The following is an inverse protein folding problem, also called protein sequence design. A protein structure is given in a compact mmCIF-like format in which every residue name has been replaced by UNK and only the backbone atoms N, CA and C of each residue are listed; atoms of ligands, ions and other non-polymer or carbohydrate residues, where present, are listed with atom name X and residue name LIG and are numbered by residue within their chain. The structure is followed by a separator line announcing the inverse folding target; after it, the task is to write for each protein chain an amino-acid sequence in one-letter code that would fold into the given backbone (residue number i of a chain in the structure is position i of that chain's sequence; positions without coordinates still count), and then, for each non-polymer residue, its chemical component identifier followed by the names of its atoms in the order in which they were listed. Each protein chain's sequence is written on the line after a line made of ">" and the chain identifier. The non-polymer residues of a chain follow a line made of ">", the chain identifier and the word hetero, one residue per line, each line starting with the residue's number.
data_IF_111016921570
#
_entry.id   IF_111016921570
#
_cell.length_a   1.000
_cell.length_b   1.000
_cell.length_c   1.000
_cell.angle_alpha   90.00
_cell.angle_beta   90.00
_cell.angle_gamma   90.00
#
_symmetry.space_group_name_H-M   'P 1'
#
loop_
_entity.id
_entity.type
_entity.pdbx_description
1 polymer ?
#
# COMPACT_ATOMS: atom_id res chain seq x y z
N UNK A 1 15.04 -41.17 12.67
CA UNK A 1 14.79 -39.67 12.31
C UNK A 1 15.95 -39.16 12.54
N UNK A 2 17.40 -38.66 11.98
CA UNK A 2 18.64 -38.62 12.52
C UNK A 2 18.81 -36.81 13.06
N UNK A 3 18.65 -36.63 14.62
CA UNK A 3 18.71 -35.24 15.21
C UNK A 3 19.52 -34.21 14.25
N UNK A 4 20.35 -34.40 13.46
CA UNK A 4 21.16 -33.53 11.86
C UNK A 4 20.00 -33.32 11.28
N UNK A 5 19.08 -34.08 10.71
CA UNK A 5 18.27 -33.70 9.88
C UNK A 5 17.20 -32.97 10.53
N UNK A 6 16.35 -33.38 11.63
CA UNK A 6 15.85 -32.02 12.74
C UNK A 6 16.53 -31.20 12.72
N UNK A 7 17.62 -30.90 13.13
CA UNK A 7 18.21 -29.61 13.14
C UNK A 7 18.24 -28.48 12.23
N UNK A 8 18.55 -29.37 11.11
CA UNK A 8 18.91 -28.56 9.57
C UNK A 8 17.26 -28.46 8.88
N UNK A 9 16.13 -29.10 9.56
CA UNK A 9 14.66 -28.69 9.30
C UNK A 9 14.53 -26.92 10.14
N UNK A 10 15.02 -27.38 10.99
CA UNK A 10 14.64 -26.30 12.17
C UNK A 10 15.14 -24.77 11.49
N UNK A 11 16.49 -24.99 11.11
CA UNK A 11 17.12 -23.49 10.52
C UNK A 11 16.61 -23.10 9.37
N UNK A 12 16.09 -24.06 8.15
CA UNK A 12 15.19 -23.58 7.18
C UNK A 12 14.06 -22.92 7.27
N UNK A 13 13.26 -23.47 8.14
CA UNK A 13 11.43 -23.25 8.78
C UNK A 13 12.20 -21.66 9.18
N UNK A 14 13.37 -21.26 9.69
CA UNK A 14 13.56 -19.21 10.21
C UNK A 14 13.75 -18.87 9.04
N UNK A 15 14.04 -18.99 8.05
CA UNK A 15 14.60 -18.18 6.61
C UNK A 15 13.60 -18.26 6.11
N UNK A 16 12.16 -18.13 6.22
CA UNK A 16 11.02 -18.51 5.49
C UNK A 16 10.30 -17.14 5.74
N UNK A 17 10.26 -16.21 7.08
CA UNK A 17 9.63 -15.13 7.77
C UNK A 17 9.03 -14.11 6.62
N UNK A 18 9.48 -13.70 5.62
CA UNK A 18 8.83 -12.50 4.91
C UNK A 18 7.99 -12.99 4.00
N UNK A 19 6.85 -13.20 3.74
CA UNK A 19 6.24 -13.73 2.54
C UNK A 19 5.03 -12.29 2.68
N UNK A 20 4.61 -11.58 3.77
CA UNK A 20 3.34 -10.72 3.74
C UNK A 20 4.38 -9.26 2.72
N UNK A 21 5.20 -8.66 3.09
CA UNK A 21 5.68 -7.14 2.82
C UNK A 21 6.14 -6.89 1.26
N UNK A 22 5.94 -8.21 0.49
CA UNK A 22 6.10 -8.50 -0.81
C UNK A 22 4.85 -7.82 -1.34
N UNK A 23 3.62 -8.51 -0.73
CA UNK A 23 2.58 -7.91 -1.58
C UNK A 23 2.05 -6.51 -1.28
N UNK A 24 2.45 -5.88 -0.41
CA UNK A 24 2.13 -4.35 -0.27
C UNK A 24 2.84 -3.31 -0.85
N UNK A 25 4.24 -3.75 -1.26
CA UNK A 25 5.25 -3.32 -2.03
C UNK A 25 5.10 -3.04 -3.46
N UNK A 26 4.15 -4.76 -4.38
CA UNK A 26 3.78 -4.57 -5.01
C UNK A 26 2.46 -4.00 -5.79
N UNK A 27 1.48 -3.88 -4.62
CA UNK A 27 0.36 -3.18 -4.73
C UNK A 27 0.87 -1.78 -4.91
N UNK A 28 1.00 -1.28 -3.62
CA UNK A 28 1.95 0.39 -4.47
C UNK A 28 2.37 0.99 -5.66
N UNK A 29 3.37 0.06 -5.88
CA UNK A 29 4.26 -0.39 -7.43
C UNK A 29 2.40 0.06 -8.50
N UNK A 30 1.53 -0.77 -8.18
CA UNK A 30 0.58 -0.65 -9.89
C UNK A 30 -0.39 0.26 -9.29
N UNK A 31 -0.73 0.71 -7.68
CA UNK A 31 -1.22 2.60 -8.01
C UNK A 31 -0.42 3.67 -8.34
N UNK A 32 1.13 3.15 -7.63
CA UNK A 32 1.93 4.38 -8.61
C UNK A 32 1.70 4.38 -10.32
N UNK A 33 1.90 2.84 -10.90
CA UNK A 33 1.65 3.02 -12.40
C UNK A 33 -0.14 3.43 -12.46
N UNK A 34 -0.76 3.27 -11.96
CA UNK A 34 -2.12 3.71 -12.59
C UNK A 34 -2.09 5.11 -12.37
N UNK A 35 -1.43 5.86 -11.36
CA UNK A 35 -1.52 7.11 -11.50
C UNK A 35 -1.26 7.96 -12.83
N UNK A 36 -0.07 7.47 -13.21
CA UNK A 36 0.88 7.89 -14.43
C UNK A 36 -0.11 7.65 -16.09
N UNK A 37 -0.69 6.64 -16.13
CA UNK A 37 -2.10 6.10 -17.37
C UNK A 37 -3.36 7.06 -17.36
N UNK A 38 -3.58 7.77 -16.00
CA UNK A 38 -5.02 8.34 -15.77
C UNK A 38 -4.98 9.88 -16.16
N UNK A 39 -5.37 10.54 -17.15
CA UNK A 39 -5.48 11.86 -16.85
C UNK A 39 -6.23 12.34 -15.81
N UNK A 40 -5.62 13.32 -14.80
CA UNK A 40 -6.62 13.41 -13.58
C UNK A 40 -7.34 15.02 -14.06
N UNK A 41 -8.65 15.28 -13.81
CA UNK A 41 -9.36 16.15 -13.65
C UNK A 41 -9.10 17.38 -13.03
N UNK A 42 -8.98 18.90 -13.63
CA UNK A 42 -8.46 19.81 -13.52
C UNK A 42 -8.40 19.91 -11.67
N UNK A 43 -9.56 19.79 -10.90
CA UNK A 43 -9.47 20.07 -9.29
C UNK A 43 -8.77 18.63 -8.51
N UNK A 44 -8.31 17.83 -9.41
CA UNK A 44 -7.30 16.69 -8.65
C UNK A 44 -5.67 16.55 -9.22
N UNK A 45 -5.65 17.34 -10.43
CA UNK A 45 -4.21 17.52 -10.82
C UNK A 45 -3.07 18.90 -10.45
N UNK A 46 -3.71 19.40 -9.58
CA UNK A 46 -2.80 20.68 -8.61
C UNK A 46 -2.80 19.59 -6.86
N UNK A 47 -1.87 20.86 -6.47
CA UNK A 47 -1.97 20.51 -4.78
C UNK A 47 -0.78 19.06 -4.66
N UNK A 48 -1.26 18.62 -3.24
CA UNK A 48 -0.48 16.94 -3.29
C UNK A 48 -1.96 16.66 -4.21
N UNK A 49 -1.16 14.52 -4.31
CA UNK A 49 -1.43 13.69 -4.82
C UNK A 49 -2.08 12.76 -3.53
N UNK A 50 -3.25 12.73 -3.11
CA UNK A 50 -3.21 12.36 -2.04
C UNK A 50 -3.92 10.60 -2.09
N UNK A 51 -3.20 9.23 -1.68
CA UNK A 51 -3.89 8.62 -1.85
C UNK A 51 -4.40 8.00 -0.43
N UNK A 52 -5.70 7.75 -0.41
CA UNK A 52 -6.45 7.84 1.02
C UNK A 52 -6.02 6.07 1.02
N UNK A 53 -6.55 5.02 2.65
CA UNK A 53 -6.34 3.98 2.93
C UNK A 53 -7.45 3.82 3.87
N UNK A 54 -8.24 3.29 3.14
CA UNK A 54 -9.60 3.00 4.83
C UNK A 54 -8.77 1.38 5.24
N UNK A 55 -9.00 1.62 7.36
CA UNK A 55 -8.66 0.85 7.95
C UNK A 55 -6.59 1.01 8.07
N UNK A 56 -5.99 0.31 8.67
CA UNK A 56 -4.93 -0.47 9.12
C UNK A 56 -4.43 -1.01 8.06
N UNK A 57 -3.33 -0.42 7.14
CA UNK A 57 -2.88 -1.68 6.47
C UNK A 57 -0.85 -1.12 6.42
N UNK A 58 -0.18 -2.58 6.01
CA UNK A 58 1.29 -1.94 6.30
C UNK A 58 1.53 -1.08 4.69
N UNK A 59 0.68 -1.02 3.94
CA UNK A 59 1.01 -0.75 2.27
C UNK A 59 1.09 0.90 2.79
N UNK A 60 0.37 1.34 3.93
CA UNK A 60 0.60 2.78 3.97
C UNK A 60 2.56 3.24 3.99
N UNK A 61 3.36 2.18 4.53
CA UNK A 61 4.52 2.65 4.88
C UNK A 61 5.11 2.07 3.58
N UNK A 62 4.99 1.58 2.63
CA UNK A 62 5.39 1.13 1.49
C UNK A 62 5.28 2.52 0.66
N UNK A 63 3.58 3.15 0.74
CA UNK A 63 3.15 4.34 -0.16
C UNK A 63 4.17 5.27 0.19
N UNK A 64 4.39 5.59 1.76
CA UNK A 64 5.45 6.72 2.52
C UNK A 64 7.07 6.36 1.96
N UNK A 65 7.48 5.21 1.48
CA UNK A 65 8.79 4.57 1.15
C UNK A 65 8.90 5.62 -0.39
N UNK A 66 7.79 5.37 -1.19
CA UNK A 66 7.44 5.48 -2.14
C UNK A 66 7.71 7.01 -2.46
N UNK A 67 6.98 7.65 -1.75
CA UNK A 67 6.50 9.40 -1.95
C UNK A 67 7.61 9.86 -1.28
N UNK A 68 8.64 9.47 -1.18
CA UNK A 68 10.35 10.19 -0.69
C UNK A 68 10.84 10.42 -1.85
N UNK A 69 10.48 9.56 -2.87
CA UNK A 69 11.87 9.46 -4.21
C UNK A 69 10.46 9.73 -5.57
N UNK A 70 9.69 10.08 -5.05
CA UNK A 70 8.55 10.16 -6.31
C UNK A 70 7.55 11.26 -6.06
N UNK A 71 7.12 11.45 -7.25
CA UNK A 71 5.77 12.54 -7.54
C UNK A 71 4.76 11.99 -8.64
N UNK A 72 3.40 12.75 -8.73
CA UNK A 72 3.03 12.48 -9.84
C UNK A 72 2.55 13.49 -10.61
N UNK A 73 3.64 13.57 -12.00
CA UNK A 73 3.15 15.02 -12.37
C UNK A 73 4.50 15.94 -11.40
N UNK A 74 3.86 17.26 -10.91
CA UNK A 74 4.16 18.37 -10.21
C UNK A 74 3.70 18.02 -8.98
N UNK A 75 2.99 17.23 -8.43
CA UNK A 75 2.76 16.63 -6.86
C UNK A 75 3.34 15.82 -6.45
N UNK A 76 2.83 16.24 -4.62
CA UNK A 76 3.71 15.69 -3.86
C UNK A 76 2.99 14.42 -3.52
N UNK A 77 3.13 13.07 -3.33
CA UNK A 77 2.25 11.79 -3.08
C UNK A 77 1.89 12.00 -1.36
N UNK A 78 0.66 11.91 -1.08
CA UNK A 78 0.54 12.74 0.66
C UNK A 78 -0.32 11.15 0.47
N UNK A 79 -0.21 10.13 1.95
CA UNK A 79 -0.90 9.27 2.48
C UNK A 79 -1.75 9.62 3.85
N UNK A 80 -3.18 9.41 3.66
CA UNK A 80 -3.88 10.15 4.23
C UNK A 80 -4.67 8.20 4.94
N UNK A 81 -4.43 8.08 6.16
CA UNK A 81 -5.58 6.97 6.93
C UNK A 81 -6.89 7.42 7.29
N UNK A 82 -8.02 6.70 6.92
CA UNK A 82 -9.03 6.80 7.09
C UNK A 82 -10.25 5.49 7.96
N UNK A 83 -10.63 6.14 9.09
CA UNK A 83 -10.79 4.94 9.82
C UNK A 83 -12.21 3.92 9.68
N UNK A 84 -13.35 4.92 8.92
CA UNK A 84 -14.41 4.55 8.45
C UNK A 84 -14.42 5.50 7.09
N UNK A 85 -15.76 4.66 6.48
CA UNK A 85 -15.99 5.35 4.68
C UNK A 85 -16.96 6.64 4.96
N UNK A 86 -17.40 7.48 6.34
CA UNK A 86 -17.81 8.84 6.54
C UNK A 86 -16.50 9.54 6.52
N UNK A 87 -15.17 9.12 7.26
CA UNK A 87 -14.22 9.70 7.96
C UNK A 87 -13.46 10.13 6.31
N UNK A 88 -13.70 9.19 4.75
CA UNK A 88 -13.44 9.68 3.57
C UNK A 88 -12.99 10.80 3.16
N UNK A 89 -12.00 11.78 3.16
CA UNK A 89 -12.07 13.28 2.98
C UNK A 89 -11.82 12.97 0.86
N UNK A 90 -11.60 14.58 0.83
CA UNK A 90 -10.42 14.55 -0.80
C UNK A 90 -9.71 13.26 -0.86
N UNK A 91 -9.79 12.56 -2.12
CA UNK A 91 -8.17 12.06 -2.23
C UNK A 91 -8.53 11.88 -3.65
N UNK A 92 -7.51 11.33 -4.37
CA UNK A 92 -7.30 10.95 -5.94
C UNK A 92 -7.45 9.34 -5.80
N UNK A 93 -6.87 9.02 -5.23
CA UNK A 93 -7.01 7.25 -4.88
C UNK A 93 -7.43 6.45 -3.60
N UNK A 94 -8.57 5.86 -3.48
CA UNK A 94 -8.60 5.15 -2.40
C UNK A 94 -8.57 3.43 -2.24
N UNK A 95 -7.40 2.78 -1.36
CA UNK A 95 -6.83 2.00 -1.21
C UNK A 95 -7.67 1.35 -0.46
N UNK A 96 -8.25 0.30 -0.59
CA UNK A 96 -9.42 -0.74 0.56
C UNK A 96 -8.61 -2.03 0.78
N UNK A 97 -8.11 -2.31 2.09
CA UNK A 97 -7.46 -3.57 2.40
C UNK A 97 -8.78 -5.17 2.31
N UNK A 98 -8.58 -5.83 2.20
CA UNK A 98 -9.17 -6.86 2.04
C UNK A 98 -10.14 -7.15 3.62
N UNK A 99 -9.60 -6.52 4.36
CA UNK A 99 -9.93 -6.91 5.90
C UNK A 99 -11.45 -5.67 5.73
N UNK A 100 -11.26 -4.75 4.88
CA UNK A 100 -12.37 -3.74 4.79
C UNK A 100 -13.23 -3.30 3.93
N UNK A 101 -12.78 -4.34 2.46
CA UNK A 101 -13.55 -4.62 1.90
C UNK A 101 -15.42 -5.22 2.21
N UNK A 102 -15.42 -5.74 2.93
CA UNK A 102 -16.94 -5.83 3.42
C UNK A 102 -18.00 -5.17 3.73
N UNK A 103 -17.07 -3.61 4.03
CA UNK A 103 -17.84 -2.39 4.66
C UNK A 103 -18.56 -1.83 3.18
N UNK A 104 -18.54 -2.07 2.52
CA UNK A 104 -18.38 -1.48 1.16
C UNK A 104 -19.78 -1.96 0.26
N UNK A 105 -20.41 -3.05 0.85
CA UNK A 105 -21.78 -3.56 0.21
C UNK A 105 -22.87 -3.65 1.09
#
# INVERSE_FOLDING_TARGET
>A
MNKYSLMLSITFLLLVSSVNAQNEKLQTVFIYNFTKHIEWPPGYSSGDFVIGVLGNSPIIEEIEKLAENRKIGNQKIVVNKYRTIDDIGQCNIIFIPKSKSGEIG
#
